data_IF_660997766923
#
_entry.id   IF_660997766923
#
_cell.length_a   1.000
_cell.length_b   1.000
_cell.length_c   1.000
_cell.angle_alpha   90.00
_cell.angle_beta   90.00
_cell.angle_gamma   90.00
#
_symmetry.space_group_name_H-M   'P 1'
#
loop_
_entity.id
_entity.type
_entity.pdbx_description
1 polymer ?
#
# COMPACT_ATOMS: atom_id res chain seq x y z
N UNK A 1 21.18 6.94 38.03
CA UNK A 1 20.07 6.76 37.96
C UNK A 1 19.31 8.56 37.28
N UNK A 2 19.13 8.78 35.67
CA UNK A 2 18.63 9.85 35.13
C UNK A 2 17.42 9.91 35.60
N UNK A 3 16.38 9.10 35.98
CA UNK A 3 15.25 9.84 36.24
C UNK A 3 14.77 9.95 37.41
N UNK A 4 15.28 9.83 38.34
CA UNK A 4 15.34 9.65 40.14
C UNK A 4 14.10 8.34 40.27
N UNK A 5 14.24 7.93 41.31
CA UNK A 5 13.56 6.89 42.27
C UNK A 5 12.09 6.98 41.95
N UNK A 6 11.83 7.87 42.18
CA UNK A 6 9.87 8.08 42.07
C UNK A 6 9.81 8.59 40.79
N UNK A 7 10.34 8.61 39.64
CA UNK A 7 10.33 8.58 38.82
C UNK A 7 10.10 7.02 37.56
N UNK A 8 11.12 6.33 38.40
CA UNK A 8 11.50 4.86 37.89
C UNK A 8 10.09 4.46 38.00
N UNK A 9 10.01 4.52 39.56
CA UNK A 9 8.89 3.51 40.23
C UNK A 9 7.19 3.44 39.48
N UNK A 10 7.22 5.29 39.29
CA UNK A 10 6.18 5.31 38.63
C UNK A 10 6.12 4.77 36.90
N UNK A 11 7.42 4.55 36.49
CA UNK A 11 7.19 3.89 35.25
C UNK A 11 6.95 2.80 34.93
N UNK A 12 7.64 1.56 36.16
CA UNK A 12 7.82 0.46 36.62
C UNK A 12 6.19 -0.30 36.66
N UNK A 13 5.36 0.62 37.40
CA UNK A 13 4.18 0.56 38.53
C UNK A 13 2.91 1.21 36.55
N UNK A 14 3.44 1.24 35.82
CA UNK A 14 2.42 1.87 34.79
C UNK A 14 1.74 0.35 34.25
N UNK A 15 0.32 0.63 33.85
CA UNK A 15 -0.19 -0.49 32.85
C UNK A 15 -0.60 0.56 31.34
N UNK A 16 0.43 -0.28 30.86
CA UNK A 16 0.35 0.13 29.20
C UNK A 16 -0.58 -0.69 28.19
N UNK A 17 -1.53 0.00 27.89
CA UNK A 17 -2.03 -0.83 26.19
C UNK A 17 -1.41 -0.27 25.04
N UNK A 18 -0.53 -1.16 24.24
CA UNK A 18 -0.32 -1.01 23.02
C UNK A 18 -0.97 -1.85 22.04
N UNK A 19 -1.41 -1.33 21.01
CA UNK A 19 -2.29 -1.40 19.89
C UNK A 19 -1.62 -1.62 18.26
N UNK A 20 -1.24 -2.84 18.09
CA UNK A 20 -0.33 -2.99 16.83
C UNK A 20 1.17 -3.58 17.36
N UNK A 21 1.27 -5.13 16.51
CA UNK A 21 2.28 -5.55 17.02
C UNK A 21 3.11 -5.32 15.52
N UNK A 22 3.10 -4.55 14.95
CA UNK A 22 3.23 -4.75 13.22
C UNK A 22 5.18 -4.22 13.25
N UNK A 23 5.85 -3.52 12.42
CA UNK A 23 7.14 -2.87 12.30
C UNK A 23 7.24 -2.12 13.70
N UNK A 24 6.44 -1.14 13.69
CA UNK A 24 6.69 0.58 14.95
C UNK A 24 6.03 -0.56 16.32
N UNK A 25 5.39 -1.66 16.66
CA UNK A 25 4.87 -2.04 17.44
C UNK A 25 6.50 -2.57 18.28
N UNK A 26 7.17 -3.73 16.94
CA UNK A 26 8.16 -4.12 17.47
C UNK A 26 9.20 -3.20 18.25
N UNK A 27 9.40 -2.34 17.55
CA UNK A 27 10.26 -0.85 18.15
C UNK A 27 9.48 -0.33 19.11
N UNK A 28 8.60 -0.18 19.72
CA UNK A 28 7.93 0.27 20.45
C UNK A 28 8.30 -0.50 21.92
N UNK A 29 8.03 -1.68 21.71
CA UNK A 29 7.93 -2.85 22.76
C UNK A 29 9.10 -3.13 23.18
N UNK A 30 10.03 -2.89 22.33
CA UNK A 30 11.53 -3.26 22.68
C UNK A 30 11.87 -2.05 23.83
N UNK A 31 11.53 -0.79 23.04
CA UNK A 31 12.38 0.19 23.77
C UNK A 31 11.24 0.37 25.50
N UNK A 32 9.84 -0.27 25.21
CA UNK A 32 9.13 -0.28 26.62
C UNK A 32 9.60 -1.04 27.32
N UNK A 33 10.22 -2.37 27.00
CA UNK A 33 10.53 -3.60 27.69
C UNK A 33 12.02 -3.01 28.24
N UNK A 34 12.94 -2.55 27.77
CA UNK A 34 14.44 -1.46 28.38
C UNK A 34 14.09 -0.78 29.49
N UNK A 35 13.10 0.18 28.86
CA UNK A 35 12.52 1.09 29.98
C UNK A 35 11.72 0.55 31.35
N UNK A 36 11.75 -0.75 31.46
CA UNK A 36 10.92 -1.14 32.65
C UNK A 36 9.33 -0.90 32.83
N UNK A 37 9.10 -0.56 31.55
CA UNK A 37 7.41 -0.12 31.64
C UNK A 37 6.72 -1.89 31.98
N UNK A 38 6.50 -1.24 33.02
CA UNK A 38 4.80 -2.28 33.72
C UNK A 38 5.17 -3.52 34.52
N UNK A 39 6.92 -3.37 34.73
CA UNK A 39 7.39 -4.21 35.79
C UNK A 39 7.02 -4.72 37.29
N UNK A 40 6.79 -3.27 37.59
CA UNK A 40 6.68 -3.29 38.92
C UNK A 40 5.36 -3.60 40.07
N UNK A 41 4.84 -3.99 40.96
CA UNK A 41 4.38 -4.77 41.34
C UNK A 41 2.74 -4.69 40.92
N UNK A 42 2.51 -3.54 40.65
CA UNK A 42 0.94 -2.39 40.38
C UNK A 42 1.23 -2.58 38.76
N UNK A 43 2.06 -2.55 38.35
CA UNK A 43 2.39 -2.91 36.43
C UNK A 43 1.81 -3.68 35.24
N UNK A 44 1.85 -3.48 33.98
CA UNK A 44 1.20 -4.10 33.33
C UNK A 44 1.46 -3.41 31.81
N UNK A 45 1.85 -4.69 31.06
CA UNK A 45 1.70 -4.18 29.68
C UNK A 45 0.76 -5.16 29.40
N UNK A 46 -0.62 -4.63 28.32
CA UNK A 46 -1.37 -4.98 27.64
C UNK A 46 -0.78 -4.78 26.00
N UNK A 47 -0.66 -6.28 25.04
CA UNK A 47 -0.52 -5.65 23.70
C UNK A 47 -1.57 -6.71 22.55
N UNK A 48 -2.07 -5.86 21.85
CA UNK A 48 -3.18 -6.44 21.21
C UNK A 48 -3.00 -6.40 19.98
N UNK A 49 -3.10 -7.50 18.77
CA UNK A 49 -2.93 -7.37 17.80
C UNK A 49 -3.67 -8.25 17.07
N UNK A 50 -4.42 -8.31 16.08
CA UNK A 50 -5.30 -9.84 15.65
C UNK A 50 -4.50 -10.61 14.62
N UNK A 51 -3.62 -10.04 14.04
CA UNK A 51 -2.87 -10.80 12.99
C UNK A 51 -1.71 -11.95 13.38
N UNK A 52 -1.49 -12.75 12.41
CA UNK A 52 -0.75 -14.37 11.69
C UNK A 52 0.50 -13.26 11.50
N UNK A 53 1.55 -14.03 11.92
CA UNK A 53 2.96 -13.66 11.20
C UNK A 53 2.88 -14.26 9.60
N UNK A 54 2.82 -13.37 8.89
CA UNK A 54 3.28 -13.57 7.50
C UNK A 54 5.17 -13.05 6.99
N UNK A 55 5.51 -14.03 5.73
CA UNK A 55 7.04 -14.47 5.54
C UNK A 55 7.11 -12.44 5.12
N UNK A 56 6.26 -11.93 4.58
CA UNK A 56 6.38 -10.20 4.47
C UNK A 56 7.00 -9.16 5.50
N UNK A 57 6.25 -9.93 6.63
CA UNK A 57 6.58 -9.37 8.03
C UNK A 57 8.18 -9.24 8.25
N UNK A 58 8.94 -10.68 7.64
CA UNK A 58 10.44 -10.52 8.08
C UNK A 58 11.33 -9.99 7.81
N UNK A 59 10.65 -8.81 6.80
CA UNK A 59 12.02 -7.95 6.55
C UNK A 59 11.91 -6.47 7.31
N UNK A 60 11.14 -6.86 8.18
CA UNK A 60 11.22 -5.36 9.32
C UNK A 60 10.29 -5.46 10.63
N UNK A 61 9.96 -6.37 10.96
CA UNK A 61 9.77 -6.72 11.97
C UNK A 61 10.35 -7.33 12.94
N UNK A 62 11.86 -7.27 13.32
CA UNK A 62 12.34 -7.82 14.22
C UNK A 62 12.57 -8.77 15.24
N UNK A 63 11.32 -8.71 15.70
CA UNK A 63 11.39 -9.64 16.56
C UNK A 63 10.57 -10.97 16.20
N UNK A 64 10.23 -11.16 15.13
CA UNK A 64 9.53 -12.16 14.19
C UNK A 64 10.79 -12.92 13.56
N UNK A 65 10.80 -14.39 13.19
CA UNK A 65 11.86 -15.14 12.93
C UNK A 65 11.08 -16.14 12.06
N UNK A 66 11.66 -16.99 11.26
CA UNK A 66 11.07 -17.94 9.80
C UNK A 66 10.36 -19.16 11.03
N UNK A 67 10.67 -19.41 12.07
CA UNK A 67 9.99 -19.90 13.29
C UNK A 67 8.49 -20.17 13.66
N UNK A 68 8.36 -18.21 13.36
CA UNK A 68 7.51 -17.80 14.07
C UNK A 68 6.17 -17.39 13.24
N UNK A 69 6.52 -18.16 12.02
CA UNK A 69 5.49 -18.33 11.04
C UNK A 69 3.99 -18.34 11.12
N UNK A 70 2.95 -18.27 10.56
CA UNK A 70 2.06 -18.64 11.79
C UNK A 70 1.21 -18.28 12.68
N UNK A 71 2.14 -17.77 13.44
CA UNK A 71 2.08 -17.92 14.91
C UNK A 71 1.43 -16.09 14.81
N UNK A 72 0.44 -16.21 16.19
CA UNK A 72 -0.15 -15.12 16.01
C UNK A 72 0.77 -13.87 16.44
N UNK A 73 1.12 -12.67 16.21
CA UNK A 73 2.04 -11.11 16.27
C UNK A 73 1.98 -10.87 17.52
N UNK A 74 1.31 -10.35 18.21
CA UNK A 74 1.25 -10.14 19.46
C UNK A 74 1.41 -10.64 20.90
N UNK A 75 1.18 -12.68 20.65
CA UNK A 75 1.63 -13.70 21.75
C UNK A 75 3.01 -13.97 21.14
N UNK A 76 3.76 -13.82 20.16
CA UNK A 76 5.63 -13.92 19.77
C UNK A 76 5.63 -12.55 20.41
N UNK A 77 5.31 -11.67 19.92
CA UNK A 77 5.99 -9.42 20.22
C UNK A 77 5.94 -10.06 21.86
N UNK A 78 4.85 -10.56 22.40
CA UNK A 78 5.01 -10.43 24.07
C UNK A 78 6.18 -11.28 24.71
N UNK A 79 6.56 -12.99 23.69
CA UNK A 79 7.36 -13.77 24.47
C UNK A 79 8.86 -13.32 23.75
N UNK A 80 8.30 -12.17 22.92
CA UNK A 80 10.26 -12.08 22.80
C UNK A 80 10.25 -10.85 23.55
N UNK A 81 9.31 -10.31 23.39
CA UNK A 81 9.78 -8.95 25.44
C UNK A 81 10.84 -9.36 26.64
N UNK A 82 9.27 -10.51 27.29
CA UNK A 82 10.16 -11.34 28.27
C UNK A 82 11.67 -11.83 27.99
N UNK A 83 11.88 -12.19 26.72
CA UNK A 83 13.50 -12.69 26.57
C UNK A 83 13.92 -11.53 26.87
N UNK A 84 14.05 -10.18 26.42
CA UNK A 84 14.83 -8.93 26.42
C UNK A 84 14.93 -8.35 27.94
N UNK A 85 13.43 -8.51 28.74
CA UNK A 85 13.14 -8.34 30.23
C UNK A 85 12.62 -9.27 30.39
N UNK A 86 13.43 -9.90 31.67
CA UNK A 86 12.48 -11.17 32.35
C UNK A 86 11.65 -10.92 33.66
N UNK A 87 11.58 -9.44 34.03
CA UNK A 87 10.80 -9.02 34.87
C UNK A 87 9.51 -8.36 34.22
N UNK A 88 9.33 -8.80 33.11
CA UNK A 88 8.21 -8.54 32.11
C UNK A 88 7.66 -9.96 32.55
N UNK A 89 7.77 -11.09 32.91
CA UNK A 89 7.30 -12.37 32.87
C UNK A 89 6.26 -12.15 33.74
N UNK A 90 5.04 -12.50 34.06
CA UNK A 90 3.35 -11.95 34.39
C UNK A 90 3.06 -11.16 34.66
N UNK A 91 3.66 -9.42 33.89
CA UNK A 91 3.57 -8.21 33.75
C UNK A 91 3.01 -7.86 32.49
N UNK A 92 3.55 -8.91 31.13
CA UNK A 92 2.62 -8.77 30.01
C UNK A 92 1.69 -9.63 29.73
N UNK A 93 0.88 -9.13 28.96
CA UNK A 93 -0.68 -10.09 27.91
C UNK A 93 -0.88 -9.73 27.23
N UNK A 94 -1.01 -10.86 25.61
CA UNK A 94 -1.42 -10.55 24.63
C UNK A 94 -2.35 -10.87 24.69
N UNK A 95 -2.82 -10.08 23.83
CA UNK A 95 -4.88 -10.40 23.40
C UNK A 95 -4.57 -10.40 21.61
N UNK A 96 -5.48 -11.27 21.25
CA UNK A 96 -5.53 -11.97 19.67
C UNK A 96 -6.82 -10.69 19.32
N UNK A 97 -7.47 -9.51 19.96
CA UNK A 97 -8.31 -8.62 19.53
C UNK A 97 -8.25 -7.73 19.04
N UNK A 98 -8.88 -6.97 17.69
CA UNK A 98 -8.93 -5.63 17.45
C UNK A 98 -9.67 -4.70 18.22
N UNK A 99 -9.16 -3.25 18.38
CA UNK A 99 -9.74 -2.93 19.21
C UNK A 99 -10.39 -2.05 18.27
N UNK A 100 -11.85 -1.94 18.72
CA UNK A 100 -12.85 -1.52 17.80
C UNK A 100 -14.62 -1.75 18.67
N UNK A 101 -15.32 -0.73 17.36
CA UNK A 101 -16.85 -1.08 18.06
C UNK A 101 -16.82 -2.67 18.59
N UNK A 102 -16.83 -3.62 17.63
CA UNK A 102 -17.18 -5.12 17.86
C UNK A 102 -16.72 -6.05 19.45
N UNK A 103 -15.73 -4.97 19.67
CA UNK A 103 -14.71 -6.08 21.00
C UNK A 103 -14.80 -4.91 22.27
N UNK A 104 -16.02 -4.21 22.16
CA UNK A 104 -16.15 -3.25 23.56
C UNK A 104 -16.38 -4.18 25.00
N UNK A 105 -16.77 -5.11 24.95
CA UNK A 105 -17.00 -6.31 25.64
C UNK A 105 -15.27 -6.90 26.26
N UNK A 106 -14.60 -6.73 25.41
CA UNK A 106 -13.26 -7.30 25.69
C UNK A 106 -12.20 -5.87 26.08
N UNK A 107 -12.55 -4.94 25.39
CA UNK A 107 -11.94 -3.72 26.07
C UNK A 107 -12.67 -2.55 26.44
N UNK A 108 -13.30 -3.13 27.87
CA UNK A 108 -14.39 -2.03 28.13
C UNK A 108 -13.85 -0.90 28.75
N UNK A 109 -14.92 -0.14 29.24
CA UNK A 109 -14.57 1.00 29.54
C UNK A 109 -13.69 0.87 31.16
N UNK A 110 -13.97 0.23 31.72
CA UNK A 110 -13.56 -0.36 32.96
C UNK A 110 -11.83 -0.09 32.73
N UNK A 111 -11.91 -1.54 31.64
CA UNK A 111 -10.39 -1.71 31.48
C UNK A 111 -9.68 -0.28 30.68
N UNK A 112 -10.24 0.60 30.02
CA UNK A 112 -9.67 1.53 29.69
C UNK A 112 -9.33 2.68 31.05
N UNK A 113 -10.23 2.63 31.60
CA UNK A 113 -9.82 3.83 32.94
C UNK A 113 -8.75 2.92 34.01
N UNK A 114 -8.66 1.68 33.68
CA UNK A 114 -7.44 1.12 34.44
C UNK A 114 -5.70 1.37 34.22
N UNK A 115 -5.76 1.92 32.76
CA UNK A 115 -4.68 2.05 32.00
C UNK A 115 -4.21 3.33 32.58
N UNK A 116 -2.69 3.63 32.48
CA UNK A 116 -1.84 4.65 32.50
C UNK A 116 -1.71 5.50 31.20
N UNK A 117 -1.61 4.53 30.42
CA UNK A 117 -1.47 5.08 28.58
C UNK A 117 -1.46 3.99 27.59
N UNK A 118 -2.11 4.63 26.60
CA UNK A 118 -2.58 3.97 25.54
C UNK A 118 -1.55 4.02 24.29
N UNK A 119 -0.48 3.19 23.54
CA UNK A 119 0.30 3.52 22.76
C UNK A 119 -0.36 2.73 21.56
N UNK A 120 -0.33 3.78 20.20
CA UNK A 120 -0.73 3.44 18.92
C UNK A 120 0.46 2.52 17.72
N UNK A 121 0.66 1.64 17.74
CA UNK A 121 1.26 1.16 16.63
C UNK A 121 0.03 0.42 15.30
N UNK A 122 -0.34 1.44 14.98
CA UNK A 122 -1.98 1.25 13.65
C UNK A 122 -1.03 1.50 12.23
N UNK A 123 -1.73 1.14 11.14
CA UNK A 123 -2.02 1.83 9.72
C UNK A 123 -2.55 1.60 9.30
N UNK A 124 -3.94 1.86 10.25
CA UNK A 124 -4.88 2.84 9.30
C UNK A 124 -6.06 3.92 10.46
N UNK A 125 -6.31 4.99 9.59
CA UNK A 125 -6.98 5.92 10.33
C UNK A 125 -8.05 5.69 10.92
N UNK A 126 -8.75 4.68 10.71
CA UNK A 126 -10.06 4.75 11.19
C UNK A 126 -10.21 4.06 12.58
N UNK A 127 -9.04 2.83 12.85
CA UNK A 127 -8.41 2.40 13.91
C UNK A 127 -8.15 3.64 14.63
N UNK A 128 -7.40 4.74 14.69
CA UNK A 128 -6.92 5.56 15.50
C UNK A 128 -7.78 6.07 15.69
N UNK A 129 -8.79 6.81 14.98
CA UNK A 129 -9.92 7.88 15.26
C UNK A 129 -10.69 6.79 16.66
N UNK A 130 -10.60 5.65 16.61
CA UNK A 130 -11.71 4.56 17.12
C UNK A 130 -11.21 4.76 18.93
N UNK A 131 -9.51 4.57 18.65
CA UNK A 131 -8.59 4.04 19.74
C UNK A 131 -8.64 5.71 20.44
N UNK A 132 -8.34 6.76 19.74
CA UNK A 132 -8.53 8.17 20.20
C UNK A 132 -9.73 8.81 20.47
N UNK A 133 -10.79 8.47 20.24
CA UNK A 133 -12.06 9.06 20.97
C UNK A 133 -12.28 7.75 22.44
N UNK A 134 -11.45 6.75 22.27
CA UNK A 134 -11.68 5.86 23.78
C UNK A 134 -10.76 6.51 24.98
N UNK A 135 -9.65 6.89 24.07
CA UNK A 135 -9.04 7.55 24.91
C UNK A 135 -9.55 8.70 25.54
N UNK A 136 -9.97 9.60 24.90
CA UNK A 136 -10.51 11.08 25.43
C UNK A 136 -11.73 10.19 26.09
N UNK A 137 -12.38 10.08 26.11
CA UNK A 137 -13.60 9.51 26.57
C UNK A 137 -13.22 9.06 27.73
N UNK A 138 -12.02 8.07 28.38
CA UNK A 138 -11.68 7.50 29.51
C UNK A 138 -10.17 8.73 30.00
N UNK A 139 -10.41 9.65 29.12
CA UNK A 139 -8.96 10.64 29.92
C UNK A 139 -7.61 9.96 30.40
N UNK A 140 -7.39 9.01 29.21
CA UNK A 140 -6.37 8.17 29.27
C UNK A 140 -5.20 9.23 28.08
N UNK A 141 -4.30 9.21 28.46
CA UNK A 141 -2.84 9.74 27.28
C UNK A 141 -2.44 8.66 26.41
N UNK A 142 -2.49 8.95 25.26
CA UNK A 142 -2.45 8.40 24.03
C UNK A 142 -1.16 8.46 23.21
N UNK A 143 -0.05 7.89 22.82
CA UNK A 143 1.21 7.78 22.38
C UNK A 143 0.60 7.32 21.21
N UNK A 144 0.28 8.20 19.98
CA UNK A 144 -0.16 8.21 18.69
C UNK A 144 1.38 8.06 17.43
N UNK A 145 1.27 7.09 17.18
CA UNK A 145 2.40 6.93 16.01
C UNK A 145 2.17 6.17 14.87
N UNK A 146 2.93 6.90 13.51
CA UNK A 146 2.49 6.07 12.29
C UNK A 146 3.69 6.61 11.24
N UNK A 147 2.80 5.94 10.01
CA UNK A 147 4.14 6.11 8.85
C UNK A 147 3.18 6.27 7.66
N UNK A 148 4.01 7.35 6.63
CA UNK A 148 3.55 7.39 5.28
C UNK A 148 4.56 7.12 4.22
N UNK A 149 4.65 6.46 4.14
CA UNK A 149 5.68 6.26 3.41
C UNK A 149 7.21 6.56 3.76
N UNK A 150 8.36 7.29 3.52
CA UNK A 150 9.38 7.81 4.28
C UNK A 150 9.29 8.74 5.27
N UNK A 151 8.03 8.93 5.15
CA UNK A 151 7.74 10.10 6.53
C UNK A 151 7.24 9.54 7.77
N UNK A 152 7.22 9.98 8.99
CA UNK A 152 7.24 9.81 10.31
C UNK A 152 6.35 10.35 10.87
N UNK A 153 5.37 9.91 11.50
CA UNK A 153 4.61 10.66 12.55
C UNK A 153 4.66 10.34 14.02
N UNK A 154 4.63 11.16 15.09
CA UNK A 154 5.03 10.82 16.52
C UNK A 154 3.43 12.15 16.89
N UNK A 155 2.65 12.02 17.68
CA UNK A 155 2.08 12.61 18.19
C UNK A 155 1.66 12.07 19.89
N UNK A 156 1.82 13.13 20.79
CA UNK A 156 1.65 12.72 22.17
C UNK A 156 -0.14 13.77 22.86
N UNK A 157 -0.97 12.82 22.95
CA UNK A 157 -2.79 13.22 23.37
C UNK A 157 -2.56 13.05 24.50
N UNK A 158 -2.54 14.21 24.97
CA UNK A 158 -3.41 14.25 26.57
C UNK A 158 -4.88 15.16 26.86
N UNK A 159 -5.58 14.05 27.02
CA UNK A 159 -6.78 14.51 27.04
C UNK A 159 -7.33 16.06 28.04
N UNK A 160 -7.71 16.67 27.16
CA UNK A 160 -7.91 17.94 27.38
C UNK A 160 -7.03 19.18 27.92
N UNK A 161 -6.21 18.65 27.15
CA UNK A 161 -4.52 19.42 27.61
C UNK A 161 -4.18 19.93 26.06
N UNK A 162 -4.20 18.93 25.28
CA UNK A 162 -3.73 18.82 23.85
C UNK A 162 -4.61 18.57 22.82
N UNK A 163 -4.37 19.03 21.50
CA UNK A 163 -5.16 18.29 20.31
C UNK A 163 -5.04 16.85 20.13
N UNK A 164 -6.46 16.39 19.81
CA UNK A 164 -6.73 14.67 20.02
C UNK A 164 -6.26 14.55 18.51
N UNK A 165 -6.32 13.24 17.65
CA UNK A 165 -5.89 12.87 16.69
C UNK A 165 -7.17 13.14 15.82
N UNK A 166 -8.33 12.90 16.49
CA UNK A 166 -9.22 13.38 15.33
C UNK A 166 -9.52 14.67 15.32
N UNK A 167 -9.30 15.68 16.06
CA UNK A 167 -9.04 16.67 15.62
C UNK A 167 -8.05 17.07 14.78
N UNK A 168 -7.54 15.91 14.21
CA UNK A 168 -6.58 16.96 12.86
C UNK A 168 -7.00 16.35 11.49
N UNK A 169 -6.31 17.19 10.43
CA UNK A 169 -6.64 16.40 9.73
C UNK A 169 -5.75 15.65 8.70
N UNK A 170 -5.84 13.90 8.58
CA UNK A 170 -4.50 13.49 7.99
C UNK A 170 -4.79 14.26 6.91
N UNK A 171 -3.47 14.36 6.42
CA UNK A 171 -3.22 14.60 5.43
C UNK A 171 -3.99 14.14 4.29
N UNK A 172 -5.17 14.35 3.31
CA UNK A 172 -5.86 13.28 2.38
C UNK A 172 -5.06 12.69 1.63
N UNK A 173 -5.18 11.51 1.75
CA UNK A 173 -4.24 10.06 1.28
C UNK A 173 -4.94 9.88 -0.65
N UNK A 174 -5.70 11.33 -0.89
CA UNK A 174 -5.65 11.66 -1.62
C UNK A 174 -5.25 11.68 -3.07
N UNK A 175 -3.85 11.21 -2.99
CA UNK A 175 -2.85 11.07 -3.77
C UNK A 175 -3.18 10.05 -4.95
N UNK A 176 -4.83 10.14 -5.33
CA UNK A 176 -5.00 9.64 -6.37
C UNK A 176 -4.76 10.20 -7.63
N UNK A 177 -3.92 10.11 -8.25
CA UNK A 177 -2.88 10.15 -9.00
C UNK A 177 -4.43 9.69 -10.40
N UNK A 178 -4.64 10.77 -10.90
CA UNK A 178 -6.21 10.24 -12.01
C UNK A 178 -5.31 9.30 -13.15
N UNK A 179 -6.33 8.26 -13.46
CA UNK A 179 -6.26 7.17 -13.55
C UNK A 179 -6.04 7.20 -15.54
N UNK A 180 -6.14 8.87 -15.71
CA UNK A 180 -5.59 9.02 -17.30
C UNK A 180 -4.26 9.47 -17.17
N UNK A 181 -3.76 10.49 -15.73
CA UNK A 181 -1.99 10.55 -15.39
C UNK A 181 -1.56 9.06 -15.63
N UNK A 182 -1.56 8.45 -14.74
CA UNK A 182 -1.38 7.17 -14.68
C UNK A 182 -1.22 6.03 -16.53
N UNK A 183 -2.14 6.42 -17.11
CA UNK A 183 -2.06 5.40 -17.88
C UNK A 183 -1.63 6.22 -19.28
N UNK A 184 -1.71 7.36 -19.59
CA UNK A 184 -1.95 8.15 -20.77
C UNK A 184 -0.71 9.20 -20.85
N UNK A 185 -0.70 10.07 -19.65
CA UNK A 185 -0.12 11.15 -19.61
C UNK A 185 0.91 11.28 -18.04
N UNK A 186 1.72 10.38 -18.49
CA UNK A 186 2.99 10.48 -16.96
C UNK A 186 3.54 12.07 -17.34
N UNK A 187 3.65 12.36 -15.97
CA UNK A 187 4.41 14.04 -16.26
C UNK A 187 5.79 13.14 -14.70
N UNK A 188 5.63 12.91 -14.12
CA UNK A 188 6.76 12.62 -13.39
C UNK A 188 7.21 11.16 -13.04
N UNK A 189 7.72 10.71 -12.37
CA UNK A 189 8.72 9.14 -12.63
C UNK A 189 7.97 8.04 -11.21
N UNK A 190 6.93 8.98 -10.37
CA UNK A 190 6.51 8.60 -9.42
C UNK A 190 5.11 7.88 -10.52
N UNK A 191 4.88 8.56 -11.11
CA UNK A 191 3.41 8.17 -12.22
C UNK A 191 4.03 7.00 -12.88
N UNK A 192 4.48 7.07 -13.07
CA UNK A 192 5.51 5.20 -14.05
C UNK A 192 5.66 4.31 -13.22
N UNK A 193 5.96 4.63 -11.72
CA UNK A 193 6.22 3.86 -10.71
C UNK A 193 4.82 2.90 -10.22
N UNK A 194 4.08 3.74 -10.20
CA UNK A 194 2.50 3.69 -9.80
C UNK A 194 1.80 2.60 -11.00
N UNK A 195 2.18 3.25 -11.87
CA UNK A 195 1.88 2.65 -13.08
C UNK A 195 2.15 0.61 -13.61
N UNK A 196 3.43 0.90 -12.76
CA UNK A 196 3.99 -0.62 -13.21
C UNK A 196 3.68 -1.53 -11.90
N UNK A 197 3.70 -0.55 -11.23
CA UNK A 197 2.76 -1.40 -9.63
C UNK A 197 1.00 -1.89 -9.65
N UNK A 198 0.34 -1.03 -10.45
CA UNK A 198 -0.88 -1.39 -11.11
C UNK A 198 -1.27 -2.89 -12.12
N UNK A 199 -0.37 -2.58 -13.04
CA UNK A 199 0.34 -3.26 -14.02
C UNK A 199 0.53 -4.95 -13.47
N UNK A 200 1.45 -5.11 -12.40
CA UNK A 200 2.24 -5.75 -11.64
C UNK A 200 0.77 -6.66 -10.80
N UNK A 201 0.51 -5.82 -10.30
CA UNK A 201 -0.97 -6.21 -9.42
C UNK A 201 -1.99 -7.08 -9.98
N UNK A 202 -2.43 -6.31 -11.25
CA UNK A 202 -3.52 -6.80 -11.96
C UNK A 202 -3.05 -8.49 -12.18
N UNK A 203 -1.96 -8.43 -13.28
CA UNK A 203 -1.63 -9.66 -13.75
C UNK A 203 -1.05 -10.55 -12.79
N UNK A 204 -0.23 -10.11 -12.09
CA UNK A 204 0.57 -11.70 -11.56
C UNK A 204 -0.20 -11.33 -9.83
N UNK A 205 -0.98 -10.95 -9.01
CA UNK A 205 -1.58 -11.12 -7.82
C UNK A 205 -3.06 -11.29 -8.56
N UNK A 206 -3.73 -10.11 -8.53
CA UNK A 206 -5.21 -10.58 -9.04
C UNK A 206 -6.11 -11.12 -9.43
N UNK A 207 -5.05 -11.35 -10.87
CA UNK A 207 -5.41 -12.56 -12.25
C UNK A 207 -5.56 -13.96 -11.52
N UNK A 208 -4.16 -14.65 -10.65
CA UNK A 208 -4.00 -15.85 -10.09
C UNK A 208 -5.11 -16.15 -8.83
N UNK A 209 -5.34 -14.99 -8.60
CA UNK A 209 -6.63 -15.10 -7.16
C UNK A 209 -8.09 -15.09 -8.11
N UNK A 210 -8.31 -14.58 -8.56
CA UNK A 210 -9.57 -14.49 -9.77
C UNK A 210 -9.78 -15.94 -9.96
N UNK A 211 -8.71 -16.39 -10.98
CA UNK A 211 -8.74 -17.44 -11.38
C UNK A 211 -9.03 -18.72 -10.00
N UNK A 212 -7.91 -19.18 -9.00
CA UNK A 212 -8.24 -20.14 -7.77
C UNK A 212 -9.77 -20.10 -7.04
N UNK A 213 -10.49 -18.66 -7.21
CA UNK A 213 -11.61 -18.61 -6.64
C UNK A 213 -12.44 -19.21 -7.51
N UNK A 214 -12.33 -18.95 -8.99
CA UNK A 214 -13.55 -19.74 -10.07
C UNK A 214 -13.46 -21.02 -10.48
N UNK A 215 -11.73 -21.74 -9.99
CA UNK A 215 -11.59 -23.22 -9.58
C UNK A 215 -12.18 -23.40 -8.20
N UNK A 216 -11.73 -22.88 -7.24
CA UNK A 216 -12.24 -23.51 -5.85
C UNK A 216 -13.90 -23.59 -6.28
N UNK A 217 -14.78 -22.74 -6.54
CA UNK A 217 -16.32 -22.15 -6.37
C UNK A 217 -17.03 -23.06 -8.04
N UNK A 218 -16.07 -23.80 -8.57
CA UNK A 218 -16.62 -24.81 -9.45
C UNK A 218 -17.02 -24.23 -10.85
N UNK A 219 -16.85 -22.52 -10.73
CA UNK A 219 -17.74 -21.58 -11.22
C UNK A 219 -19.20 -21.28 -10.57
N UNK A 220 -19.35 -21.90 -9.91
CA UNK A 220 -20.75 -21.34 -8.88
C UNK A 220 -20.78 -20.51 -8.20
N UNK A 221 -21.87 -19.00 -8.21
CA UNK A 221 -21.69 -17.53 -7.74
C UNK A 221 -20.67 -16.68 -8.37
N UNK A 222 -19.57 -17.48 -9.30
CA UNK A 222 -18.63 -15.69 -10.02
C UNK A 222 -19.64 -15.52 -11.05
N UNK A 223 -19.25 -14.05 -10.97
CA UNK A 223 -20.13 -13.14 -12.02
C UNK A 223 -19.79 -13.63 -13.24
N UNK A 224 -20.25 -13.51 -14.86
CA UNK A 224 -19.95 -14.14 -15.85
C UNK A 224 -19.29 -14.01 -16.80
N UNK A 225 -18.65 -12.48 -16.17
CA UNK A 225 -18.09 -11.37 -16.92
C UNK A 225 -16.28 -12.41 -16.64
N UNK A 226 -16.19 -12.10 -15.18
CA UNK A 226 -15.16 -13.23 -14.15
C UNK A 226 -15.03 -14.46 -14.80
N UNK A 227 -16.10 -15.39 -14.60
CA UNK A 227 -15.47 -16.51 -15.30
C UNK A 227 -15.01 -16.56 -17.27
N UNK A 228 -15.95 -15.49 -17.93
CA UNK A 228 -14.92 -15.31 -18.94
C UNK A 228 -13.61 -15.07 -19.19
N UNK A 229 -13.27 -14.32 -18.72
CA UNK A 229 -11.80 -13.64 -18.19
C UNK A 229 -11.25 -15.06 -18.12
N UNK A 230 -11.18 -15.60 -16.84
CA UNK A 230 -10.93 -16.28 -16.30
C UNK A 230 -10.21 -17.37 -17.26
N UNK A 231 -11.37 -18.07 -18.34
CA UNK A 231 -11.47 -19.27 -18.75
C UNK A 231 -10.79 -18.47 -20.29
N UNK A 232 -10.55 -17.35 -20.50
CA UNK A 232 -10.03 -16.54 -21.73
C UNK A 232 -8.46 -16.23 -21.41
N UNK A 233 -7.71 -16.58 -20.19
CA UNK A 233 -6.35 -17.02 -19.45
C UNK A 233 -6.60 -18.13 -19.59
N UNK A 234 -7.18 -19.35 -19.49
CA UNK A 234 -6.92 -20.26 -19.26
C UNK A 234 -6.31 -20.84 -20.36
N UNK A 235 -7.14 -20.91 -21.20
CA UNK A 235 -6.72 -20.80 -22.78
C UNK A 235 -5.32 -20.56 -23.07
N UNK A 236 -4.89 -19.73 -22.77
CA UNK A 236 -3.59 -18.58 -23.08
C UNK A 236 -2.70 -19.25 -22.29
N UNK A 237 -3.00 -20.12 -21.39
CA UNK A 237 -1.70 -20.60 -20.43
C UNK A 237 -0.58 -20.78 -20.86
N UNK A 238 0.64 -20.61 -20.79
CA UNK A 238 1.84 -20.90 -21.37
C UNK A 238 2.32 -22.04 -20.95
N UNK A 239 2.51 -23.20 -21.66
CA UNK A 239 3.31 -24.48 -21.91
C UNK A 239 4.44 -24.69 -21.58
N UNK A 240 5.35 -24.11 -22.15
CA UNK A 240 6.57 -24.26 -21.87
C UNK A 240 7.14 -22.59 -21.64
N UNK A 241 8.65 -22.59 -21.85
CA UNK A 241 9.13 -21.05 -21.42
C UNK A 241 9.47 -20.13 -22.64
N UNK A 242 9.33 -20.92 -24.16
CA UNK A 242 9.09 -20.19 -25.53
C UNK A 242 7.59 -19.20 -25.47
N UNK A 243 6.60 -20.26 -25.09
CA UNK A 243 5.62 -19.32 -24.93
C UNK A 243 5.47 -18.28 -23.97
N UNK A 244 6.34 -18.26 -22.79
CA UNK A 244 6.54 -17.27 -21.95
C UNK A 244 6.64 -16.17 -22.47
N UNK A 245 7.88 -16.20 -23.17
CA UNK A 245 8.87 -15.08 -24.17
C UNK A 245 7.65 -14.67 -25.14
N UNK A 246 7.06 -15.49 -25.69
CA UNK A 246 6.04 -14.45 -26.96
C UNK A 246 4.94 -13.83 -26.18
N UNK A 247 4.18 -14.25 -25.05
CA UNK A 247 3.32 -13.48 -24.34
C UNK A 247 4.45 -12.22 -23.53
N UNK A 248 5.30 -12.04 -23.70
CA UNK A 248 6.08 -11.23 -23.07
C UNK A 248 6.20 -10.10 -24.52
N UNK A 249 6.56 -10.72 -25.20
CA UNK A 249 7.04 -10.41 -26.78
C UNK A 249 5.51 -8.90 -27.25
N UNK A 250 4.47 -10.30 -27.14
CA UNK A 250 3.19 -9.33 -27.32
C UNK A 250 2.39 -8.65 -26.53
N UNK A 251 2.68 -8.57 -25.32
CA UNK A 251 2.68 -7.75 -24.03
C UNK A 251 3.64 -6.12 -24.30
N UNK A 252 4.79 -6.13 -24.28
CA UNK A 252 5.92 -5.32 -24.89
C UNK A 252 4.81 -4.43 -26.31
N UNK A 253 4.31 -5.19 -27.71
CA UNK A 253 4.19 -4.17 -28.39
C UNK A 253 2.47 -3.98 -28.11
N UNK A 254 1.80 -4.76 -27.53
CA UNK A 254 0.92 -4.08 -27.01
C UNK A 254 0.66 -2.47 -25.64
N UNK A 255 1.69 -2.26 -25.13
CA UNK A 255 2.19 -1.86 -23.96
C UNK A 255 2.85 -0.53 -24.59
N UNK A 256 3.69 -0.78 -25.21
CA UNK A 256 4.62 0.23 -25.23
C UNK A 256 4.46 0.70 -27.44
N UNK A 257 3.64 -0.16 -28.11
CA UNK A 257 4.09 0.47 -29.41
C UNK A 257 2.42 0.52 -29.28
N UNK A 258 1.33 -0.45 -29.54
CA UNK A 258 -0.01 -0.24 -30.06
C UNK A 258 -1.02 0.80 -29.37
N UNK A 259 -0.67 0.68 -28.04
CA UNK A 259 -1.41 1.94 -27.27
C UNK A 259 -1.16 2.92 -27.13
N UNK A 260 0.46 3.41 -27.42
CA UNK A 260 1.26 4.61 -27.94
C UNK A 260 0.58 4.74 -29.47
N UNK A 261 0.27 3.82 -30.27
CA UNK A 261 -0.08 4.84 -32.00
C UNK A 261 -1.76 4.93 -31.50
N UNK A 262 -2.31 4.07 -30.51
CA UNK A 262 -3.97 4.27 -30.42
C UNK A 262 -4.10 5.58 -29.51
N UNK A 263 -3.15 6.37 -28.81
CA UNK A 263 -3.52 7.61 -27.76
C UNK A 263 -3.00 8.72 -29.15
N UNK A 264 -2.11 8.81 -29.93
CA UNK A 264 -1.62 9.05 -30.84
C UNK A 264 -2.22 10.00 -31.94
N UNK A 265 -3.43 8.44 -32.35
CA UNK A 265 -4.66 8.65 -32.98
C UNK A 265 -5.77 9.41 -32.67
N UNK A 266 -6.56 9.23 -31.30
CA UNK A 266 -6.75 9.69 -30.14
C UNK A 266 -6.24 11.31 -30.33
N UNK A 267 -5.44 11.52 -29.98
CA UNK A 267 -4.69 13.05 -29.82
C UNK A 267 -3.57 13.35 -30.74
N UNK A 268 -3.70 13.46 -31.95
CA UNK A 268 -2.89 13.71 -33.07
C UNK A 268 -2.03 15.31 -32.22
N UNK A 269 -0.61 15.21 -33.13
CA UNK A 269 0.26 16.44 -32.48
C UNK A 269 -0.52 17.91 -32.42
N UNK A 270 -1.07 17.95 -33.47
CA UNK A 270 -2.19 19.25 -34.04
C UNK A 270 -3.13 19.49 -32.99
N UNK A 271 -3.79 18.90 -32.49
CA UNK A 271 -4.86 18.86 -32.18
C UNK A 271 -5.03 19.91 -31.11
N UNK A 272 -6.04 20.27 -30.94
CA UNK A 272 -6.15 21.60 -29.75
C UNK A 272 -7.35 21.61 -29.02
N UNK A 273 -7.19 22.08 -27.56
CA UNK A 273 -8.16 21.95 -26.68
C UNK A 273 -9.51 22.96 -27.25
N UNK A 274 -10.68 23.14 -26.15
CA UNK A 274 -11.44 23.71 -26.45
C UNK A 274 -11.52 25.43 -26.63
N UNK A 275 -10.20 25.88 -25.73
CA UNK A 275 -9.39 27.01 -26.06
C UNK A 275 -8.48 27.61 -26.70
N UNK A 276 -8.38 26.75 -27.99
CA UNK A 276 -7.66 26.67 -28.91
C UNK A 276 -6.09 26.35 -28.51
N UNK A 277 -5.73 26.09 -27.74
CA UNK A 277 -4.15 26.10 -27.24
C UNK A 277 -4.00 24.36 -27.36
N UNK A 278 -2.83 23.93 -28.11
CA UNK A 278 -2.41 22.80 -28.42
C UNK A 278 -2.60 21.91 -27.36
N UNK A 279 -3.00 20.81 -27.19
CA UNK A 279 -3.25 19.55 -25.94
C UNK A 279 -1.73 19.01 -25.50
N UNK A 280 -0.99 18.80 -26.26
CA UNK A 280 0.08 18.77 -26.28
C UNK A 280 0.96 19.83 -25.60
N UNK A 281 0.92 20.14 -25.02
CA UNK A 281 1.29 21.43 -24.29
C UNK A 281 1.95 21.25 -22.50
N UNK A 282 3.61 21.76 -22.28
CA UNK A 282 3.80 21.38 -20.97
C UNK A 282 2.53 21.59 -19.77
N UNK A 283 1.84 20.62 -18.69
CA UNK A 283 3.03 19.80 -18.36
C UNK A 283 2.71 18.41 -19.58
N UNK A 284 1.65 18.54 -20.47
CA UNK A 284 1.51 17.27 -21.14
C UNK A 284 2.70 16.89 -22.64
N UNK A 285 3.60 15.89 -22.05
CA UNK A 285 4.49 15.58 -23.60
C UNK A 285 3.72 14.52 -24.57
N UNK A 286 3.86 14.72 -25.62
CA UNK A 286 3.56 13.50 -26.79
C UNK A 286 4.56 12.30 -26.38
N UNK A 287 3.82 11.61 -26.22
CA UNK A 287 4.95 10.16 -26.34
C UNK A 287 5.35 9.93 -27.23
N UNK A 288 6.46 9.09 -27.08
CA UNK A 288 7.25 8.22 -28.21
C UNK A 288 7.15 6.96 -28.04
N UNK A 289 7.30 6.57 -29.54
CA UNK A 289 6.87 4.88 -29.52
C UNK A 289 7.86 4.65 -29.20
N UNK A 290 8.30 2.84 -29.07
CA UNK A 290 9.41 2.38 -28.53
C UNK A 290 8.99 1.11 -28.89
N UNK A 291 9.68 0.81 -30.01
CA UNK A 291 9.70 0.00 -30.81
C UNK A 291 10.72 -0.97 -30.21
N UNK A 292 10.37 -2.32 -30.70
CA UNK A 292 11.04 -2.94 -30.00
C UNK A 292 12.42 -3.79 -30.26
N UNK A 293 13.63 -3.21 -29.69
CA UNK A 293 15.27 -3.14 -29.47
C UNK A 293 15.44 -3.98 -29.35
N UNK A 294 16.55 -5.04 -30.00
CA UNK A 294 17.24 -6.53 -28.95
C UNK A 294 18.63 -5.26 -28.62
N UNK A 295 19.18 -4.53 -28.91
CA UNK A 295 19.70 -3.63 -28.43
C UNK A 295 19.68 -2.20 -27.40
N UNK A 296 18.41 -2.10 -27.15
CA UNK A 296 17.63 -1.96 -26.00
C UNK A 296 17.69 -2.28 -24.65
N UNK A 297 18.71 -2.44 -23.97
CA UNK A 297 18.54 -2.48 -22.40
C UNK A 297 17.04 -2.66 -21.71
N UNK A 298 16.46 -1.75 -21.90
CA UNK A 298 15.36 -1.88 -21.43
C UNK A 298 14.04 -2.84 -21.96
N UNK A 299 14.01 -2.98 -23.41
CA UNK A 299 13.57 -3.51 -24.33
C UNK A 299 13.76 -5.27 -23.80
N UNK A 300 15.02 -5.63 -23.70
CA UNK A 300 15.83 -7.00 -22.92
C UNK A 300 15.09 -7.34 -21.78
N UNK A 301 15.13 -6.67 -20.84
CA UNK A 301 15.02 -5.92 -19.54
C UNK A 301 13.35 -6.53 -19.30
N UNK A 302 12.55 -5.71 -19.51
CA UNK A 302 11.17 -5.91 -19.97
C UNK A 302 10.44 -7.69 -20.11
N UNK A 303 11.35 -8.06 -21.31
CA UNK A 303 10.80 -9.72 -22.03
C UNK A 303 11.48 -9.98 -20.92
N UNK A 304 12.70 -10.55 -20.62
CA UNK A 304 13.03 -11.09 -20.12
C UNK A 304 12.54 -11.61 -18.24
N UNK A 305 12.17 -10.07 -18.02
CA UNK A 305 11.70 -10.33 -16.26
C UNK A 305 10.03 -10.89 -16.60
N UNK A 306 9.49 -10.45 -17.35
CA UNK A 306 7.89 -10.54 -17.71
C UNK A 306 7.68 -12.14 -18.35
N UNK A 307 9.01 -12.77 -18.94
CA UNK A 307 8.83 -14.18 -19.60
C UNK A 307 8.79 -15.05 -18.12
N UNK A 308 9.36 -14.35 -17.19
CA UNK A 308 10.26 -15.01 -15.96
C UNK A 308 9.28 -15.13 -15.06
N UNK A 309 8.31 -13.87 -14.68
CA UNK A 309 7.23 -13.71 -13.98
C UNK A 309 6.06 -14.62 -14.50
N UNK A 310 5.94 -14.78 -15.74
CA UNK A 310 4.93 -15.81 -16.77
C UNK A 310 5.15 -17.21 -15.94
N UNK A 311 6.72 -17.44 -16.27
CA UNK A 311 6.69 -18.96 -16.16
C UNK A 311 6.64 -19.48 -14.51
N UNK A 312 6.77 -18.34 -13.88
CA UNK A 312 6.66 -18.87 -12.31
C UNK A 312 5.06 -18.72 -12.06
N UNK A 313 4.03 -17.87 -12.62
CA UNK A 313 2.88 -17.70 -12.17
C UNK A 313 2.34 -19.29 -12.68
N UNK A 314 2.94 -19.87 -13.26
CA UNK A 314 2.22 -21.05 -14.16
C UNK A 314 3.10 -22.22 -14.04
N UNK A 315 3.74 -22.09 -13.06
CA UNK A 315 4.68 -23.55 -13.04
C UNK A 315 5.62 -23.96 -13.78
N UNK A 316 5.87 -22.70 -15.44
CA UNK A 316 6.86 -23.35 -16.00
C UNK A 316 8.14 -23.77 -15.58
N UNK A 317 8.80 -24.15 -16.16
CA UNK A 317 10.42 -24.50 -15.89
C UNK A 317 11.02 -23.64 -16.71
N UNK A 318 11.97 -22.49 -15.95
CA UNK A 318 13.26 -21.69 -16.81
C UNK A 318 14.48 -22.40 -17.74
N UNK A 319 14.65 -22.68 -18.15
CA UNK A 319 15.79 -23.03 -18.80
C UNK A 319 16.84 -22.36 -18.45
N UNK A 320 17.40 -21.44 -17.90
CA UNK A 320 18.23 -20.83 -17.24
C UNK A 320 18.72 -20.66 -15.83
N UNK A 321 20.08 -20.83 -15.73
CA UNK A 321 20.83 -20.92 -14.52
C UNK A 321 20.36 -19.85 -13.65
N UNK A 322 21.23 -18.75 -14.02
CA UNK A 322 20.87 -17.53 -13.88
C UNK A 322 20.02 -16.43 -14.94
N UNK A 323 18.77 -16.19 -14.59
CA UNK A 323 18.13 -15.73 -15.63
C UNK A 323 17.97 -14.03 -15.81
N UNK A 324 19.08 -13.74 -14.89
CA UNK A 324 18.66 -12.05 -14.62
C UNK A 324 20.62 -11.60 -15.48
N UNK A 325 21.24 -13.32 -15.90
CA UNK A 325 22.32 -12.49 -16.09
C UNK A 325 22.06 -11.51 -17.98
N UNK A 326 23.04 -10.67 -18.43
CA UNK A 326 22.76 -9.72 -19.38
C UNK A 326 22.82 -10.65 -20.41
N UNK A 327 23.63 -11.88 -20.71
CA UNK A 327 23.93 -12.83 -21.58
C UNK A 327 22.27 -13.80 -21.79
N UNK A 328 21.87 -14.29 -20.90
CA UNK A 328 21.14 -14.93 -20.55
C UNK A 328 19.33 -14.40 -21.13
N UNK A 329 19.80 -12.88 -20.79
CA UNK A 329 18.36 -12.17 -21.07
C UNK A 329 18.20 -11.34 -22.50
N UNK A 330 19.88 -11.52 -23.19
CA UNK A 330 19.49 -11.17 -24.62
C UNK A 330 19.33 -12.21 -25.48
N UNK A 331 20.05 -14.06 -25.13
CA UNK A 331 19.01 -14.61 -25.63
C UNK A 331 18.17 -14.98 -25.40
N UNK A 332 17.15 -14.65 -24.42
CA UNK A 332 16.07 -14.94 -24.62
C UNK A 332 15.25 -13.80 -25.60
N UNK A 333 15.51 -12.53 -25.55
CA UNK A 333 15.03 -11.54 -26.59
C UNK A 333 15.27 -12.05 -28.09
N UNK A 334 16.83 -13.03 -27.92
CA UNK A 334 16.67 -12.80 -29.54
C UNK A 334 15.85 -14.56 -29.88
N UNK A 335 15.16 -15.38 -29.46
CA UNK A 335 14.58 -16.28 -29.64
C UNK A 335 12.66 -15.49 -29.93
N UNK A 336 12.19 -14.36 -29.64
CA UNK A 336 11.54 -13.77 -29.93
C UNK A 336 11.79 -12.53 -30.99
N UNK A 337 12.53 -12.05 -31.90
CA UNK A 337 12.72 -11.30 -32.54
C UNK A 337 12.33 -10.88 -33.67
N UNK A 338 11.86 -12.59 -34.06
CA UNK A 338 11.07 -12.48 -35.41
C UNK A 338 9.29 -12.65 -35.19
N UNK A 339 9.08 -12.79 -33.99
CA UNK A 339 7.86 -13.07 -33.34
C UNK A 339 6.90 -12.28 -33.97
N UNK A 340 5.76 -13.03 -34.47
CA UNK A 340 4.66 -12.33 -35.20
C UNK A 340 3.57 -11.65 -34.30
N UNK A 341 3.91 -10.31 -34.21
CA UNK A 341 2.62 -9.50 -32.97
C UNK A 341 1.70 -8.84 -34.28
N UNK A 342 0.86 -8.77 -33.59
CA UNK A 342 -0.56 -8.15 -33.67
C UNK A 342 0.06 -7.02 -34.28
N UNK A 343 -0.25 -6.13 -35.81
CA UNK A 343 -0.25 -5.39 -36.28
C UNK A 343 -1.47 -4.15 -34.98
N UNK A 344 -1.05 -3.05 -35.71
CA UNK A 344 -1.71 -1.81 -34.71
C UNK A 344 -2.51 -1.18 -35.94
N UNK A 345 -3.76 -1.55 -35.31
CA UNK A 345 -5.19 -1.42 -36.33
C UNK A 345 -5.78 0.30 -35.91
N UNK A 346 -5.82 1.12 -36.06
CA UNK A 346 -6.67 2.36 -35.46
C UNK A 346 -8.63 2.20 -34.60
N UNK A 347 -8.61 2.46 -33.75
CA UNK A 347 -9.94 1.79 -33.25
C UNK A 347 -10.68 3.32 -32.65
N UNK A 348 -11.87 3.79 -33.63
CA UNK A 348 -12.79 4.84 -33.22
C UNK A 348 -13.50 4.86 -32.17
N UNK A 349 -14.09 3.16 -31.63
CA UNK A 349 -14.32 3.55 -30.44
C UNK A 349 -13.27 3.40 -29.42
N UNK A 350 -12.34 2.96 -29.42
CA UNK A 350 -11.19 3.35 -28.14
C UNK A 350 -10.94 4.55 -28.46
N UNK A 351 -10.60 5.49 -29.48
CA UNK A 351 -10.53 6.68 -29.12
C UNK A 351 -11.82 7.41 -28.66
N UNK A 352 -13.35 7.27 -28.49
CA UNK A 352 -14.04 7.72 -27.93
C UNK A 352 -13.65 7.80 -26.73
N UNK A 353 -13.58 6.31 -26.63
CA UNK A 353 -13.56 6.02 -24.71
C UNK A 353 -12.20 6.77 -24.34
N UNK A 354 -11.25 6.67 -24.69
CA UNK A 354 -9.89 7.75 -23.85
C UNK A 354 -10.48 8.74 -24.13
N UNK A 355 -10.90 9.55 -25.13
CA UNK A 355 -11.78 10.98 -24.69
C UNK A 355 -12.67 11.51 -23.73
N UNK A 356 -13.24 10.16 -23.28
CA UNK A 356 -14.13 10.19 -22.07
C UNK A 356 -13.85 9.81 -21.02
N UNK A 357 -12.54 9.20 -21.11
CA UNK A 357 -11.73 8.87 -19.53
C UNK A 357 -11.26 10.31 -19.29
N UNK A 358 -10.26 10.89 -20.31
CA UNK A 358 -10.19 12.79 -20.14
C UNK A 358 -10.73 13.44 -19.33
N UNK A 359 -12.17 13.23 -20.33
CA UNK A 359 -13.13 14.84 -19.51
C UNK A 359 -13.64 14.11 -18.54
N UNK A 360 -14.21 12.95 -17.75
CA UNK A 360 -14.14 12.74 -16.67
C UNK A 360 -12.91 13.05 -15.46
N UNK A 361 -11.79 12.73 -16.30
CA UNK A 361 -10.47 13.34 -14.91
C UNK A 361 -10.66 14.92 -15.08
N UNK A 362 -10.96 15.35 -15.67
CA UNK A 362 -10.90 17.02 -16.03
C UNK A 362 -11.66 17.47 -15.09
N UNK A 363 -12.78 17.03 -14.98
CA UNK A 363 -13.79 18.05 -14.60
C UNK A 363 -13.99 16.89 -12.89
N UNK A 364 -13.22 16.22 -12.38
CA UNK A 364 -13.11 15.73 -11.19
C UNK A 364 -11.61 16.84 -10.78
N UNK A 365 -11.04 17.38 -11.34
CA UNK A 365 -9.76 18.28 -10.89
C UNK A 365 -10.81 19.60 -10.73
N UNK A 366 -11.29 20.12 -11.85
CA UNK A 366 -11.78 21.28 -11.57
C UNK A 366 -13.01 21.12 -10.35
N UNK A 367 -13.37 20.33 -10.12
CA UNK A 367 -14.32 19.80 -8.93
C UNK A 367 -13.68 19.78 -7.43
N UNK A 368 -12.68 19.47 -7.51
CA UNK A 368 -11.56 19.61 -6.36
C UNK A 368 -11.11 20.83 -6.07
N UNK A 369 -10.76 21.49 -7.36
CA UNK A 369 -10.17 23.17 -7.13
C UNK A 369 -11.23 24.33 -6.29
N UNK A 370 -12.36 23.98 -7.11
CA UNK A 370 -13.22 24.67 -6.53
C UNK A 370 -13.55 24.35 -4.82
N UNK A 371 -13.41 23.49 -4.50
CA UNK A 371 -13.86 22.92 -3.16
C UNK A 371 -12.87 23.40 -1.77
N UNK A 372 -11.62 23.73 -2.95
CA UNK A 372 -10.51 24.13 -1.93
C UNK A 372 -10.69 25.90 -1.64
N UNK A 373 -11.05 26.21 -3.09
CA UNK A 373 -11.32 28.33 -2.56
C UNK A 373 -12.46 28.16 -1.99
N UNK A 374 -12.98 27.08 -1.44
CA UNK A 374 -14.43 27.51 -0.78
C UNK A 374 -13.92 26.95 0.83
N UNK A 375 -12.95 25.95 0.68
CA UNK A 375 -12.50 25.97 2.13
C UNK A 375 -11.29 27.06 2.82
N UNK A 376 -10.59 27.44 1.69
CA UNK A 376 -9.76 28.64 2.08
C UNK A 376 -10.29 30.13 2.43
N UNK A 377 -11.39 30.24 1.57
CA UNK A 377 -11.97 31.61 2.13
C UNK A 377 -12.61 31.87 3.66
N UNK A 378 -12.96 30.56 4.15
CA UNK A 378 -14.06 30.77 5.80
C UNK A 378 -12.60 31.29 6.72
N UNK A 379 -11.27 31.09 6.36
CA UNK A 379 -10.31 31.34 7.18
C UNK A 379 -9.86 32.53 7.30
N UNK A 380 -10.24 33.80 6.62
CA UNK A 380 -9.91 35.00 6.92
C UNK A 380 -10.93 36.19 7.34
N UNK A 381 -11.40 35.51 8.85
CA UNK A 381 -13.06 36.42 9.01
C UNK A 381 -12.92 35.91 10.75
N UNK A 382 -11.74 36.79 11.24
CA UNK A 382 -12.11 35.99 12.90
C UNK A 382 -10.69 37.07 13.07
N UNK A 383 -10.27 37.70 13.23
CA UNK A 383 -9.73 39.08 14.02
C UNK A 383 -10.62 39.55 15.33
N UNK A 384 -10.13 39.11 16.69
CA UNK A 384 -10.97 39.48 17.32
C UNK A 384 -10.25 41.23 18.01
N UNK A 385 -11.15 42.05 17.83
CA UNK A 385 -9.86 43.38 17.97
C UNK A 385 -10.92 43.22 20.11
N UNK A 386 -9.23 43.01 20.48
CA UNK A 386 -9.22 43.32 21.79
C UNK A 386 -9.29 44.94 22.48
N UNK A 387 -10.25 45.43 22.25
CA UNK A 387 -10.61 46.25 23.09
C UNK A 387 -12.37 46.70 23.87
N UNK A 388 -12.44 46.56 25.04
CA UNK A 388 -12.93 46.86 26.09
C UNK A 388 -13.13 46.14 27.35
#
# INVERSE_FOLDING_TARGET
MLLGEKITKKIEDMKLLMVGAGAIGCELLKNFAMLNIGTGENGAMYITDPDIIEVSNLTRQFLFREKHLRLPKSSTAAAAAVQMNPKLKNHIFAKLDKVCEETEQIFTDDFFNSLSVVANALDNVNARRYVDSRCVSSRIPLLESGTLGPKGHVQVIIPFKTESYASQNDPEVSNDIPQCTLKMFPEEAIHCVEWARDQFGKIFTQLPKTISKVIEEEGNGSELKLLKKSIKWMKKAPKNFEDCLLLAREKFNKVFVNNIKQLMYSYPIDKKDKNGKLFWSLPKRPPVIDEFDINDELCVDFIAAYACLMANMFGVKIPYEHPRDNAAKKEMCAKVKDAKVEAFTPSELKAKQIESEVEKDDKKEEEKFHLKDFTGSSRRGAVVNESD
#
